data_IF_067926167948
#
_entry.id   IF_067926167948
#
_cell.length_a   1.000
_cell.length_b   1.000
_cell.length_c   1.000
_cell.angle_alpha   90.00
_cell.angle_beta   90.00
_cell.angle_gamma   90.00
#
_symmetry.space_group_name_H-M   'P 1'
#
loop_
_entity.id
_entity.type
_entity.pdbx_description
1 polymer ?
#
# COMPACT_ATOMS: atom_id res chain seq x y z
N UNK A 1 45.95 37.17 -20.76
CA UNK A 1 45.44 36.30 -19.25
C UNK A 1 46.50 35.87 -18.98
N UNK A 2 45.60 35.91 -17.51
CA UNK A 2 46.83 35.70 -16.36
C UNK A 2 47.15 34.07 -16.36
N UNK A 3 48.80 34.00 -16.54
CA UNK A 3 49.11 32.29 -16.47
C UNK A 3 48.48 31.74 -15.22
N UNK A 4 47.96 32.40 -13.98
CA UNK A 4 47.42 31.53 -12.82
C UNK A 4 45.84 31.50 -12.91
N UNK A 5 45.15 31.95 -13.85
CA UNK A 5 43.64 31.12 -14.19
C UNK A 5 43.96 30.40 -15.21
N UNK A 6 44.86 30.28 -16.13
CA UNK A 6 45.05 29.35 -16.62
C UNK A 6 45.29 27.91 -15.62
N UNK A 7 46.27 27.62 -14.67
CA UNK A 7 46.41 26.82 -13.97
C UNK A 7 45.93 26.93 -13.39
N UNK A 8 44.83 27.57 -12.45
CA UNK A 8 43.36 27.55 -11.65
C UNK A 8 42.27 26.89 -12.41
N UNK A 9 42.07 27.22 -14.01
CA UNK A 9 41.47 25.96 -14.62
C UNK A 9 41.60 24.63 -14.78
N UNK A 10 42.76 24.59 -15.10
CA UNK A 10 43.39 23.20 -15.38
C UNK A 10 43.07 22.36 -14.12
N UNK A 11 43.31 22.80 -12.99
CA UNK A 11 43.41 21.91 -11.66
C UNK A 11 41.66 21.60 -11.38
N UNK A 12 41.40 22.93 -11.71
CA UNK A 12 39.44 22.59 -11.65
C UNK A 12 39.15 21.26 -12.21
N UNK A 13 39.63 21.33 -13.94
CA UNK A 13 39.41 20.34 -14.99
C UNK A 13 39.67 18.49 -14.48
N UNK A 14 41.06 18.43 -13.87
CA UNK A 14 41.81 17.90 -13.59
C UNK A 14 41.20 17.10 -11.94
N UNK A 15 40.68 17.84 -10.89
CA UNK A 15 39.80 17.82 -10.01
C UNK A 15 38.25 16.91 -10.18
N UNK A 16 37.93 17.12 -11.24
CA UNK A 16 36.51 16.48 -11.50
C UNK A 16 36.92 15.07 -11.83
N UNK A 17 37.64 14.28 -12.30
CA UNK A 17 38.04 13.23 -12.22
C UNK A 17 38.58 11.96 -11.19
N UNK A 18 38.76 12.57 -10.00
CA UNK A 18 39.51 11.85 -9.24
C UNK A 18 38.88 11.39 -8.63
N UNK A 19 37.44 10.77 -8.56
CA UNK A 19 36.82 9.81 -7.77
C UNK A 19 35.38 9.51 -8.77
N UNK A 20 35.97 9.11 -9.91
CA UNK A 20 35.52 7.87 -10.70
C UNK A 20 36.39 6.40 -10.46
N UNK A 21 35.98 5.72 -9.41
CA UNK A 21 36.97 4.49 -9.41
C UNK A 21 35.98 3.42 -10.19
N UNK A 22 36.42 2.50 -10.93
CA UNK A 22 35.80 1.74 -11.83
C UNK A 22 34.85 1.05 -10.64
N UNK A 23 33.90 0.86 -11.14
CA UNK A 23 32.92 -0.26 -10.26
C UNK A 23 32.98 -1.56 -11.04
N UNK A 24 33.56 -2.08 -10.04
CA UNK A 24 34.39 -3.77 -10.08
C UNK A 24 32.84 -4.90 -9.82
N UNK A 25 31.56 -3.73 -9.46
CA UNK A 25 30.17 -4.74 -9.78
C UNK A 25 30.07 -4.94 -10.51
N UNK A 26 29.81 -6.78 -11.16
CA UNK A 26 28.94 -7.02 -12.06
C UNK A 26 27.50 -6.41 -12.11
N UNK A 27 26.82 -5.93 -13.45
CA UNK A 27 25.67 -6.02 -13.48
C UNK A 27 24.52 -7.00 -13.26
N UNK A 28 23.92 -6.40 -12.05
CA UNK A 28 22.90 -7.59 -11.68
C UNK A 28 22.10 -7.95 -13.10
N UNK A 29 22.02 -9.13 -13.77
CA UNK A 29 20.93 -9.29 -14.59
C UNK A 29 19.55 -8.68 -14.58
N UNK A 30 18.72 -8.30 -15.23
CA UNK A 30 17.44 -7.88 -15.29
C UNK A 30 16.53 -8.76 -14.88
N UNK A 31 15.80 -8.69 -13.23
CA UNK A 31 14.77 -9.75 -12.98
C UNK A 31 13.63 -9.07 -12.75
N UNK A 32 12.40 -9.50 -13.00
CA UNK A 32 11.33 -9.29 -12.84
C UNK A 32 10.33 -8.57 -11.38
N UNK A 33 10.20 -7.77 -10.99
CA UNK A 33 9.83 -7.42 -9.22
C UNK A 33 8.78 -8.85 -8.58
N UNK A 34 9.15 -8.31 -7.52
CA UNK A 34 8.11 -9.17 -6.07
C UNK A 34 7.12 -7.96 -5.93
N UNK A 35 5.77 -8.38 -5.33
CA UNK A 35 4.72 -8.08 -5.20
C UNK A 35 4.53 -8.61 -3.40
N UNK A 36 3.77 -7.54 -2.64
CA UNK A 36 3.19 -7.63 -1.19
C UNK A 36 2.07 -6.85 -1.48
N UNK A 37 1.05 -7.49 -0.64
CA UNK A 37 -0.16 -6.94 -0.51
C UNK A 37 -0.24 -6.93 1.55
N UNK A 38 -1.15 -5.80 1.63
CA UNK A 38 -1.44 -5.92 3.67
C UNK A 38 -2.77 -5.90 3.44
N UNK A 39 -3.27 -5.91 4.31
CA UNK A 39 -4.91 -5.89 4.48
C UNK A 39 -4.70 -5.34 6.29
N UNK A 40 -5.09 -4.13 6.39
CA UNK A 40 -5.24 -3.56 8.16
C UNK A 40 -6.67 -3.41 7.88
N UNK A 41 -7.68 -4.18 8.95
CA UNK A 41 -8.87 -4.01 9.37
C UNK A 41 -8.93 -3.13 10.77
N UNK A 42 -9.49 -1.92 10.24
CA UNK A 42 -9.36 -1.06 11.72
C UNK A 42 -10.81 -0.40 11.86
N UNK A 43 -11.61 -1.59 12.50
CA UNK A 43 -12.74 -1.26 13.23
C UNK A 43 -12.90 -1.81 14.32
N UNK A 44 -12.81 -1.33 15.16
CA UNK A 44 -13.06 -1.25 17.21
C UNK A 44 -14.69 -0.94 16.82
N UNK A 45 -15.72 -1.42 17.22
CA UNK A 45 -16.99 -1.37 17.29
C UNK A 45 -17.24 -1.65 18.94
N UNK A 46 -17.94 -0.40 19.84
CA UNK A 46 -18.46 -1.07 20.69
C UNK A 46 -19.79 -0.91 20.77
N UNK A 47 -20.01 -1.96 21.99
CA UNK A 47 -21.16 -2.39 22.11
C UNK A 47 -21.69 -2.22 23.58
N UNK A 48 -22.81 -2.13 23.80
CA UNK A 48 -23.44 -1.57 25.38
C UNK A 48 -25.04 -1.88 25.86
N UNK A 49 -25.70 -1.84 26.59
CA UNK A 49 -26.55 -1.70 27.04
C UNK A 49 -27.19 -0.73 27.57
N UNK A 50 -27.58 0.22 27.44
CA UNK A 50 -28.28 1.22 28.33
C UNK A 50 -29.17 0.64 29.59
N UNK A 51 -28.17 1.07 30.88
CA UNK A 51 -29.00 0.57 32.17
C UNK A 51 -29.97 1.19 32.34
N UNK A 52 -30.84 2.12 31.65
CA UNK A 52 -32.01 2.63 31.94
C UNK A 52 -33.05 2.32 31.27
N UNK A 53 -32.73 1.99 30.33
CA UNK A 53 -33.76 1.84 28.83
C UNK A 53 -33.61 0.17 28.67
N UNK A 54 -32.17 -0.38 28.73
CA UNK A 54 -32.37 -1.63 28.38
C UNK A 54 -32.22 -1.49 26.82
N UNK A 55 -32.01 -0.94 26.33
CA UNK A 55 -31.58 -0.90 24.90
C UNK A 55 -30.54 -1.37 23.80
N UNK A 56 -30.04 -1.73 23.55
CA UNK A 56 -28.75 -1.41 22.59
C UNK A 56 -28.53 -0.54 22.07
N UNK A 57 -27.18 -0.10 22.68
CA UNK A 57 -26.47 1.71 22.16
C UNK A 57 -24.97 0.59 21.52
N UNK A 58 -24.70 1.59 20.29
CA UNK A 58 -23.41 1.35 19.75
C UNK A 58 -22.99 2.72 19.15
N UNK A 59 -21.61 2.27 19.32
CA UNK A 59 -20.71 3.42 18.83
C UNK A 59 -19.48 3.19 17.96
N UNK A 60 -19.57 4.02 16.88
CA UNK A 60 -18.25 4.07 16.28
C UNK A 60 -17.47 5.05 16.59
N UNK A 61 -15.86 4.66 16.99
CA UNK A 61 -14.98 5.65 17.21
C UNK A 61 -15.19 6.67 18.14
N UNK A 62 -16.19 5.76 19.13
CA UNK A 62 -16.18 6.80 20.54
C UNK A 62 -15.71 6.00 21.78
N UNK A 63 -14.26 6.42 22.50
CA UNK A 63 -14.21 6.14 23.86
C UNK A 63 -15.71 5.86 24.68
N UNK A 64 -16.22 4.51 25.58
CA UNK A 64 -16.97 4.78 26.10
C UNK A 64 -16.60 4.96 27.45
N UNK A 65 -17.73 6.16 28.39
CA UNK A 65 -17.34 6.34 29.31
C UNK A 65 -16.95 5.27 30.58
N UNK A 66 -15.91 5.22 31.92
CA UNK A 66 -16.02 4.39 32.63
C UNK A 66 -17.02 3.80 33.13
N UNK A 67 -17.33 2.63 33.52
CA UNK A 67 -18.65 1.91 33.67
C UNK A 67 -19.29 0.93 33.33
N UNK A 68 -18.95 0.93 31.76
CA UNK A 68 -20.15 0.34 31.15
C UNK A 68 -19.42 -1.53 30.90
N UNK A 69 -20.45 -2.38 30.93
CA UNK A 69 -20.06 -3.58 31.16
C UNK A 69 -21.14 -4.49 29.17
N UNK A 70 -20.03 -4.89 28.36
CA UNK A 70 -20.21 -5.08 27.21
C UNK A 70 -20.63 -6.83 26.85
N UNK A 71 -21.55 -6.92 26.15
CA UNK A 71 -21.54 -7.97 25.57
C UNK A 71 -22.17 -8.50 24.00
N UNK A 72 -21.60 -9.20 23.03
CA UNK A 72 -21.54 -9.15 21.82
C UNK A 72 -23.30 -9.82 20.82
N UNK A 73 -23.19 -8.38 20.33
CA UNK A 73 -24.82 -8.76 19.97
C UNK A 73 -24.96 -9.74 18.27
N UNK A 74 -26.20 -10.58 18.38
CA UNK A 74 -25.82 -11.82 17.26
C UNK A 74 -26.85 -11.07 15.93
N UNK A 75 -27.13 -9.71 15.64
CA UNK A 75 -28.34 -9.54 14.69
C UNK A 75 -27.75 -8.70 13.96
N UNK A 76 -26.86 -8.21 13.80
CA UNK A 76 -26.35 -6.36 13.56
C UNK A 76 -26.10 -6.48 11.78
N UNK A 77 -27.16 -7.39 10.97
CA UNK A 77 -26.27 -7.67 9.79
C UNK A 77 -27.86 -7.71 8.66
N UNK A 78 -28.72 -7.33 8.91
CA UNK A 78 -29.39 -7.49 7.84
C UNK A 78 -29.71 -6.29 6.63
N UNK A 79 -28.94 -5.10 7.19
CA UNK A 79 -29.07 -4.18 5.69
C UNK A 79 -27.60 -4.21 4.84
N UNK A 80 -27.81 -4.05 3.26
CA UNK A 80 -26.31 -3.85 2.30
C UNK A 80 -25.86 -3.37 3.06
N UNK A 81 -24.91 -3.43 4.23
CA UNK A 81 -23.81 -3.14 4.42
C UNK A 81 -22.50 -2.08 3.39
N UNK A 82 -21.89 -1.48 3.20
CA UNK A 82 -20.82 -1.04 2.30
C UNK A 82 -19.71 -1.28 3.48
N UNK A 83 -18.77 -2.10 3.16
CA UNK A 83 -17.71 -2.10 3.82
C UNK A 83 -16.59 -2.29 3.10
N UNK A 84 -16.15 -0.90 4.37
CA UNK A 84 -14.53 -0.27 3.80
C UNK A 84 -13.43 -0.49 3.38
N UNK A 85 -12.83 -0.93 2.81
CA UNK A 85 -11.62 -2.06 2.86
C UNK A 85 -10.07 -1.01 2.32
N UNK A 86 -8.95 -0.61 3.34
CA UNK A 86 -8.36 -0.21 3.02
C UNK A 86 -6.68 -1.20 3.58
N UNK A 87 -6.37 -1.05 1.59
CA UNK A 87 -5.57 -2.08 1.11
C UNK A 87 -3.80 -1.64 1.05
N UNK A 88 -2.96 -1.83 1.77
CA UNK A 88 -1.44 -1.69 1.37
C UNK A 88 -0.67 -2.39 0.01
N UNK A 89 -0.08 -2.21 -0.23
CA UNK A 89 0.82 -2.86 -1.14
C UNK A 89 2.33 -2.41 -1.76
N UNK A 90 3.32 -2.90 -1.72
CA UNK A 90 4.70 -2.80 -2.34
C UNK A 90 5.40 -3.20 -2.92
N UNK A 91 6.64 -2.90 -3.47
CA UNK A 91 6.90 -4.05 -4.69
C UNK A 91 8.87 -3.70 -3.71
N UNK A 92 8.88 -4.82 -4.41
CA UNK A 92 10.86 -4.83 -3.97
C UNK A 92 11.15 -5.60 -5.42
N UNK A 93 12.06 -4.35 -5.64
CA UNK A 93 13.47 -5.20 -6.94
C UNK A 93 14.57 -5.08 -6.63
N UNK A 94 15.06 -6.48 -7.20
CA UNK A 94 16.65 -6.56 -6.88
C UNK A 94 17.72 -5.65 -7.32
N UNK A 95 17.49 -5.06 -8.45
CA UNK A 95 18.49 -4.78 -9.56
C UNK A 95 17.44 -3.01 -10.26
N UNK A 96 16.41 -2.94 -9.57
CA UNK A 96 16.12 -1.60 -10.14
C UNK A 96 15.21 -0.94 -9.16
N UNK A 97 14.32 -0.07 -9.51
CA UNK A 97 13.00 0.62 -8.84
C UNK A 97 11.57 0.25 -9.44
N UNK A 98 10.62 0.29 -8.51
CA UNK A 98 9.16 -0.07 -8.77
C UNK A 98 8.79 1.47 -9.60
N UNK A 99 8.12 1.71 -10.58
CA UNK A 99 7.83 2.62 -11.28
C UNK A 99 6.36 2.61 -10.99
N UNK A 100 5.72 1.37 -10.89
CA UNK A 100 3.88 1.66 -10.59
C UNK A 100 3.58 0.08 -10.34
N UNK A 101 2.18 0.14 -10.41
CA UNK A 101 1.71 -1.29 -10.08
C UNK A 101 0.16 -1.58 -11.50
N UNK A 102 -0.05 -2.58 -11.53
CA UNK A 102 -1.08 -2.45 -11.68
C UNK A 102 -2.30 -3.56 -10.84
N UNK A 103 -3.44 -3.34 -10.72
CA UNK A 103 -4.23 -3.76 -9.73
C UNK A 103 -5.77 -4.29 -10.36
N UNK A 104 -6.33 -4.90 -10.16
CA UNK A 104 -7.80 -5.39 -10.43
C UNK A 104 -8.67 -6.20 -9.53
N UNK A 105 -9.87 -5.94 -9.58
CA UNK A 105 -10.42 -6.37 -8.55
C UNK A 105 -11.73 -6.80 -8.67
N UNK A 106 -12.73 -7.72 -8.05
CA UNK A 106 -14.58 -8.35 -7.86
C UNK A 106 -14.91 -7.20 -9.17
N UNK A 107 -15.12 -6.04 -8.63
CA UNK A 107 -15.91 -5.22 -9.46
C UNK A 107 -15.57 -4.88 -10.65
N UNK A 108 -14.16 -4.55 -10.84
CA UNK A 108 -13.54 -4.38 -12.03
C UNK A 108 -12.14 -5.47 -12.41
N UNK A 109 -12.52 -6.26 -13.39
CA UNK A 109 -11.64 -7.39 -13.40
C UNK A 109 -10.51 -6.57 -14.57
N UNK A 110 -10.73 -4.96 -15.42
CA UNK A 110 -9.64 -4.69 -15.85
C UNK A 110 -8.49 -4.64 -14.97
N UNK A 111 -7.18 -4.78 -15.44
CA UNK A 111 -6.29 -3.83 -15.12
C UNK A 111 -5.92 -2.58 -15.58
N UNK A 112 -5.53 -1.97 -13.72
CA UNK A 112 -5.75 -0.44 -13.76
C UNK A 112 -4.08 -0.20 -13.43
N UNK A 113 -3.39 0.85 -13.88
CA UNK A 113 -2.60 1.37 -13.39
C UNK A 113 -2.07 2.41 -12.11
N UNK A 114 -1.41 2.00 -11.00
CA UNK A 114 -1.62 2.82 -10.06
C UNK A 114 0.19 3.23 -9.84
N UNK A 115 0.44 4.29 -9.22
CA UNK A 115 1.82 4.65 -8.62
C UNK A 115 1.43 4.55 -7.22
N UNK A 116 0.23 4.88 -6.53
CA UNK A 116 0.21 4.66 -4.93
C UNK A 116 0.25 3.65 -4.23
N UNK A 117 0.67 2.95 -3.02
CA UNK A 117 1.03 1.99 -2.19
C UNK A 117 -0.23 1.79 -1.19
N UNK A 118 -1.14 2.61 -1.60
CA UNK A 118 -2.58 2.13 -0.59
C UNK A 118 -3.57 2.30 -1.61
N UNK A 119 -4.64 1.92 -2.06
CA UNK A 119 -6.18 2.11 -1.90
C UNK A 119 -7.11 1.96 -0.82
N UNK A 120 -8.58 2.53 -1.29
CA UNK A 120 -9.52 1.86 -0.60
C UNK A 120 -10.71 2.13 -1.31
N UNK A 121 -11.39 0.86 -0.89
CA UNK A 121 -12.41 0.01 -1.57
C UNK A 121 -13.34 0.02 -0.82
N UNK A 122 -14.40 0.28 -1.74
CA UNK A 122 -15.83 0.17 -1.29
C UNK A 122 -16.69 -1.28 -1.50
N UNK A 123 -16.83 -1.70 -1.14
CA UNK A 123 -17.37 -3.45 -0.97
C UNK A 123 -18.59 -3.62 -0.78
N UNK A 124 -19.72 -3.72 -1.65
CA UNK A 124 -21.31 -3.92 -0.95
C UNK A 124 -21.48 -5.33 -0.75
N UNK A 125 -21.98 -5.91 0.64
CA UNK A 125 -22.35 -6.88 1.48
C UNK A 125 -23.57 -7.12 1.21
N UNK A 126 -23.90 -7.85 0.14
CA UNK A 126 -25.01 -8.81 -0.46
C UNK A 126 -25.90 -9.40 0.22
N UNK A 127 -24.74 -10.65 0.99
CA UNK A 127 -25.29 -11.58 1.99
C UNK A 127 -24.65 -11.63 3.31
N UNK A 128 -25.03 -12.71 4.36
CA UNK A 128 -24.26 -12.69 5.79
C UNK A 128 -23.13 -12.88 5.56
N UNK A 129 -22.81 -13.55 4.53
CA UNK A 129 -21.28 -13.69 3.94
C UNK A 129 -20.82 -13.15 2.80
N UNK A 130 -20.28 -12.41 2.24
CA UNK A 130 -19.85 -11.76 0.85
C UNK A 130 -18.11 -11.85 0.92
N UNK A 131 -18.01 -12.58 -0.44
CA UNK A 131 -16.69 -13.23 -0.57
C UNK A 131 -15.59 -12.13 -2.21
N UNK A 132 -14.83 -10.96 -1.54
CA UNK A 132 -14.26 -10.39 -2.86
C UNK A 132 -12.50 -10.81 -2.97
N UNK A 133 -12.00 -10.47 -4.09
CA UNK A 133 -10.99 -11.11 -4.46
C UNK A 133 -10.26 -9.27 -5.07
N UNK A 134 -8.80 -9.36 -4.86
CA UNK A 134 -8.05 -8.39 -5.11
C UNK A 134 -6.75 -8.69 -5.76
N UNK A 135 -6.05 -8.44 -6.89
CA UNK A 135 -4.95 -9.18 -7.36
C UNK A 135 -4.49 -7.51 -7.78
N UNK A 136 -2.83 -7.73 -7.50
CA UNK A 136 -1.74 -6.75 -7.71
C UNK A 136 -0.62 -7.59 -7.49
N UNK A 137 0.10 -6.60 -8.88
CA UNK A 137 1.83 -7.14 -9.16
C UNK A 137 2.10 -5.17 -9.64
N UNK A 138 3.33 -5.85 -8.95
CA UNK A 138 4.32 -4.94 -9.29
C UNK A 138 5.21 -4.75 -11.15
N UNK A 139 5.31 -3.42 -11.32
CA UNK A 139 5.89 -2.98 -12.63
C UNK A 139 7.35 -2.17 -12.15
N UNK A 140 8.59 -2.47 -12.58
CA UNK A 140 9.69 -1.68 -12.73
C UNK A 140 10.41 -0.74 -13.60
N UNK A 141 11.28 -0.33 -13.42
CA UNK A 141 12.06 0.62 -14.24
C UNK A 141 12.20 -0.11 -15.71
N UNK A 142 12.68 -1.52 -15.90
CA UNK A 142 12.60 -1.88 -17.24
C UNK A 142 11.70 -2.77 -17.90
N UNK A 143 10.34 -1.92 -17.15
CA UNK A 143 9.09 -2.77 -17.99
C UNK A 143 8.87 -4.26 -17.86
N UNK A 144 9.48 -5.19 -16.65
CA UNK A 144 9.44 -5.76 -16.12
C UNK A 144 8.01 -6.10 -15.14
N UNK A 145 7.43 -7.10 -15.08
CA UNK A 145 5.84 -7.11 -14.38
C UNK A 145 6.56 -8.39 -13.69
N UNK A 146 5.89 -8.48 -12.50
CA UNK A 146 6.05 -9.38 -11.18
C UNK A 146 4.53 -10.32 -12.03
N UNK A 147 4.88 -11.68 -12.11
CA UNK A 147 4.67 -12.74 -12.95
C UNK A 147 3.50 -13.61 -11.95
N UNK A 148 3.56 -13.12 -10.94
CA UNK A 148 3.12 -13.77 -9.33
C UNK A 148 2.17 -12.81 -8.65
N UNK A 149 0.85 -12.09 -9.09
CA UNK A 149 0.46 -11.64 -8.53
C UNK A 149 0.20 -11.85 -6.88
N UNK A 150 -0.05 -10.97 -6.41
CA UNK A 150 -0.24 -11.11 -4.53
C UNK A 150 -2.13 -11.06 -4.56
#
# INVERSE_FOLDING_TARGET
VNRLYLISSALLIFSCSLWEYEDQSNPIDPRPPDTYLSLIASDTVFAAIDSLTGEPVYAINEIPAPGMVWDTLTQAFTTITTSKQQLHWWGEDADGEIVGYYYKWNVDPAWSFTTTEAGLFYVPIRSDLDVFWFEIKALDNDSLVDATPA
#
